data_IF_732931362366
#
_entry.id   IF_732931362366
#
_cell.length_a   1.000
_cell.length_b   1.000
_cell.length_c   1.000
_cell.angle_alpha   90.00
_cell.angle_beta   90.00
_cell.angle_gamma   90.00
#
_symmetry.space_group_name_H-M   'P 1'
#
loop_
_entity.id
_entity.type
_entity.pdbx_description
1 polymer ?
#
# COMPACT_ATOMS: atom_id res chain seq x y z
N UNK A 1 -12.35 19.34 -3.71
CA UNK A 1 -12.00 19.30 -5.06
C UNK A 1 -11.01 18.80 -5.51
N UNK A 2 -10.93 17.93 -6.74
CA UNK A 2 -10.28 17.50 -7.67
C UNK A 2 -9.65 17.67 -8.78
N UNK A 3 -8.45 18.06 -8.71
CA UNK A 3 -8.01 18.89 -10.05
C UNK A 3 -6.80 17.76 -10.65
N UNK A 4 -6.72 17.73 -11.62
CA UNK A 4 -5.51 17.21 -12.55
C UNK A 4 -4.97 18.04 -13.57
N UNK A 5 -3.51 18.13 -13.28
CA UNK A 5 -2.68 18.79 -14.37
C UNK A 5 -2.56 18.10 -15.40
N UNK A 6 -1.75 18.40 -16.42
CA UNK A 6 -1.07 18.15 -17.79
C UNK A 6 -0.68 16.77 -17.53
N UNK A 7 -0.42 15.69 -16.77
CA UNK A 7 0.01 14.62 -16.64
C UNK A 7 -1.18 13.83 -15.94
N UNK A 8 -2.03 14.49 -15.75
CA UNK A 8 -2.94 13.50 -15.19
C UNK A 8 -2.65 13.47 -13.69
N UNK A 9 -1.82 13.95 -12.82
CA UNK A 9 -1.54 13.65 -11.24
C UNK A 9 -2.80 14.47 -10.69
N UNK A 10 -3.18 13.76 -9.62
CA UNK A 10 -4.61 14.25 -9.19
C UNK A 10 -3.72 15.58 -7.50
N UNK A 11 -4.72 16.72 -7.99
CA UNK A 11 -4.30 17.48 -6.74
C UNK A 11 -5.61 18.05 -5.73
N UNK A 12 -5.60 17.07 -5.01
CA UNK A 12 -6.76 16.98 -3.67
C UNK A 12 -6.65 18.55 -2.93
N UNK A 13 -7.67 18.82 -2.87
CA UNK A 13 -7.74 20.45 -2.01
C UNK A 13 -9.29 19.72 -0.80
N UNK A 14 -8.86 19.96 0.15
CA UNK A 14 -9.73 19.88 0.80
C UNK A 14 -9.73 20.93 2.07
N UNK A 15 -11.12 20.88 2.69
CA UNK A 15 -11.27 22.36 4.04
C UNK A 15 -10.70 21.76 5.16
N UNK A 16 -10.54 20.34 5.17
CA UNK A 16 -10.08 19.66 6.28
C UNK A 16 -9.51 18.34 5.97
N UNK A 17 -8.63 18.10 6.85
CA UNK A 17 -7.48 16.45 6.95
C UNK A 17 -8.78 15.50 5.96
N UNK A 18 -9.58 15.58 6.58
CA UNK A 18 -10.91 14.46 6.09
C UNK A 18 -11.33 14.48 5.13
N UNK A 19 -11.64 15.87 4.69
CA UNK A 19 -12.24 16.46 2.88
C UNK A 19 -11.31 15.83 2.05
N UNK A 20 -9.50 16.19 2.40
CA UNK A 20 -8.65 15.75 1.55
C UNK A 20 -8.49 14.37 1.76
N UNK A 21 -8.89 13.50 2.94
CA UNK A 21 -8.62 12.01 2.33
C UNK A 21 -9.84 11.41 1.93
N UNK A 22 -11.02 11.88 2.11
CA UNK A 22 -12.15 11.48 0.94
C UNK A 22 -12.26 11.88 -0.61
N UNK A 23 -11.70 12.78 -0.54
CA UNK A 23 -10.97 13.47 -2.31
C UNK A 23 -9.84 12.49 -2.84
N UNK A 24 -8.64 12.28 -2.29
CA UNK A 24 -7.54 10.99 -2.37
C UNK A 24 -8.27 9.97 -2.33
N UNK A 25 -8.75 9.22 -1.61
CA UNK A 25 -9.67 7.44 -2.18
C UNK A 25 -10.02 7.97 -2.97
N UNK A 26 -11.31 9.13 -3.40
CA UNK A 26 -11.87 9.04 -4.76
C UNK A 26 -10.93 8.77 -5.89
N UNK A 27 -10.09 9.85 -6.12
CA UNK A 27 -9.32 10.00 -6.88
C UNK A 27 -8.45 8.44 -7.26
N UNK A 28 -8.25 8.01 -5.92
CA UNK A 28 -7.54 6.93 -6.73
C UNK A 28 -8.15 5.87 -6.99
N UNK A 29 -9.60 5.59 -6.47
CA UNK A 29 -10.76 4.82 -6.85
C UNK A 29 -11.19 5.28 -8.42
N UNK A 30 -11.08 6.33 -8.99
CA UNK A 30 -11.37 6.44 -10.41
C UNK A 30 -9.84 5.55 -11.26
N UNK A 31 -8.62 5.85 -11.06
CA UNK A 31 -7.59 6.06 -11.42
C UNK A 31 -6.90 4.03 -11.55
N UNK A 32 -7.20 3.27 -10.28
CA UNK A 32 -6.82 1.89 -9.64
C UNK A 32 -8.28 1.17 -9.22
N UNK A 33 -9.02 1.45 -9.48
CA UNK A 33 -10.47 0.69 -8.89
C UNK A 33 -10.75 -0.63 -9.02
N UNK A 34 -10.35 -1.14 -10.23
CA UNK A 34 -10.15 -2.72 -10.20
C UNK A 34 -8.90 -3.24 -9.24
N UNK A 35 -8.06 -2.79 -8.67
CA UNK A 35 -6.69 -2.75 -7.99
C UNK A 35 -6.96 -3.05 -6.80
N UNK A 36 -7.70 -1.92 -6.22
CA UNK A 36 -8.44 -1.78 -4.79
C UNK A 36 -9.74 -2.91 -4.55
N UNK A 37 -10.16 -2.74 -5.52
CA UNK A 37 -11.59 -3.83 -5.41
C UNK A 37 -10.93 -4.85 -5.16
N UNK A 38 -10.10 -5.96 -5.84
CA UNK A 38 -9.81 -6.90 -5.92
C UNK A 38 -8.73 -7.45 -4.93
N UNK A 39 -8.34 -5.97 -4.07
CA UNK A 39 -7.52 -6.65 -2.90
C UNK A 39 -8.26 -6.71 -1.78
N UNK A 40 -9.55 -6.25 -1.12
CA UNK A 40 -10.43 -6.48 -0.28
C UNK A 40 -10.33 -7.79 0.22
N UNK A 41 -10.77 -8.55 -0.65
CA UNK A 41 -10.90 -10.32 -0.04
C UNK A 41 -9.32 -10.64 0.35
N UNK A 42 -8.32 -10.21 0.13
CA UNK A 42 -6.85 -10.43 0.45
C UNK A 42 -7.06 -10.15 1.57
N UNK A 43 -6.92 -8.66 1.72
CA UNK A 43 -6.71 -8.29 3.18
C UNK A 43 -7.62 -8.64 4.27
N UNK A 44 -8.62 -9.19 4.13
CA UNK A 44 -9.70 -9.92 4.98
C UNK A 44 -9.42 -11.49 4.96
N UNK A 45 -8.10 -11.96 4.26
CA UNK A 45 -8.21 -13.40 3.95
C UNK A 45 -9.43 -14.34 4.03
N UNK A 46 -10.14 -13.41 2.75
CA UNK A 46 -11.45 -14.27 2.31
C UNK A 46 -11.37 -14.32 0.92
N UNK A 47 -10.02 -14.69 0.13
CA UNK A 47 -9.69 -14.45 -1.10
C UNK A 47 -10.25 -16.04 -1.85
N UNK A 48 -10.43 -16.73 -1.18
CA UNK A 48 -11.10 -18.34 -1.53
C UNK A 48 -12.37 -18.43 -2.08
N UNK A 49 -13.26 -17.64 -1.02
CA UNK A 49 -14.70 -17.25 -1.95
C UNK A 49 -14.64 -16.81 -3.05
N UNK A 50 -13.86 -16.25 -3.93
CA UNK A 50 -14.11 -15.96 -5.12
C UNK A 50 -13.09 -16.74 -5.75
N UNK A 51 -11.90 -17.00 -5.35
CA UNK A 51 -10.55 -17.82 -6.32
C UNK A 51 -10.79 -19.17 -6.08
N UNK A 52 -11.40 -19.64 -5.20
CA UNK A 52 -11.43 -21.08 -4.88
C UNK A 52 -10.23 -21.18 -4.25
N UNK A 53 -9.30 -22.53 -4.71
CA UNK A 53 -8.21 -22.99 -3.50
C UNK A 53 -7.24 -22.20 -4.23
N UNK A 54 -6.84 -21.25 -5.23
CA UNK A 54 -5.99 -20.30 -5.23
C UNK A 54 -5.62 -19.76 -4.20
N UNK A 55 -6.89 -18.98 -3.86
CA UNK A 55 -7.03 -18.42 -2.44
C UNK A 55 -6.71 -18.76 -1.24
N UNK A 56 -6.47 -19.88 -0.98
CA UNK A 56 -6.69 -20.18 0.48
C UNK A 56 -5.25 -19.92 0.65
N UNK A 57 -4.38 -19.98 0.21
CA UNK A 57 -2.87 -19.64 1.07
C UNK A 57 -2.42 -18.27 1.61
N UNK A 58 -3.45 -17.46 0.77
CA UNK A 58 -3.34 -16.43 0.90
C UNK A 58 -4.34 -15.61 2.12
N UNK A 59 -5.22 -16.44 2.22
CA UNK A 59 -6.23 -16.52 3.28
C UNK A 59 -5.46 -17.24 5.15
N UNK A 60 -5.09 -18.65 4.83
CA UNK A 60 -4.50 -19.38 5.94
C UNK A 60 -3.09 -18.06 5.93
N UNK A 61 -2.95 -17.31 5.30
CA UNK A 61 -0.98 -16.27 5.44
C UNK A 61 -1.81 -15.09 6.99
N UNK A 62 -3.04 -14.56 6.45
CA UNK A 62 -3.72 -13.57 6.93
C UNK A 62 -4.33 -14.06 7.92
N UNK A 63 -4.81 -15.78 8.36
CA UNK A 63 -5.36 -16.18 9.56
C UNK A 63 -4.17 -16.22 10.25
N UNK A 64 -3.13 -17.09 9.85
CA UNK A 64 -1.95 -17.49 10.80
C UNK A 64 -0.66 -16.31 11.20
N UNK A 65 -1.10 -15.07 10.81
CA UNK A 65 -0.55 -13.77 11.26
C UNK A 65 -1.71 -13.48 11.80
N UNK A 66 -2.39 -13.75 12.28
CA UNK A 66 -3.31 -13.06 13.45
C UNK A 66 -3.56 -11.35 13.11
N UNK A 67 -3.73 -11.20 11.57
CA UNK A 67 -3.71 -9.51 11.19
C UNK A 67 -4.88 -9.28 12.07
N UNK A 68 -5.89 -9.65 11.97
CA UNK A 68 -7.30 -9.22 12.39
C UNK A 68 -7.72 -9.27 14.04
N UNK A 69 -6.98 -10.12 14.47
CA UNK A 69 -7.05 -10.21 15.74
C UNK A 69 -6.20 -9.50 16.57
N UNK A 70 -4.93 -9.11 15.96
CA UNK A 70 -4.56 -7.87 15.74
C UNK A 70 -4.81 -6.58 15.95
N UNK A 71 -5.49 -6.26 14.47
CA UNK A 71 -6.47 -5.28 14.54
C UNK A 71 -7.47 -5.02 16.02
N UNK A 72 -8.32 -5.92 15.64
CA UNK A 72 -9.48 -5.69 16.74
C UNK A 72 -8.93 -5.15 18.08
N UNK A 73 -7.95 -6.13 18.32
CA UNK A 73 -7.36 -5.74 19.65
C UNK A 73 -6.78 -4.22 20.10
N UNK A 74 -5.69 -3.90 19.15
CA UNK A 74 -5.18 -2.64 18.54
C UNK A 74 -6.09 -1.59 18.29
N UNK A 75 -6.77 -1.58 17.76
CA UNK A 75 -6.92 0.04 16.76
C UNK A 75 -7.38 0.73 17.65
N UNK A 76 -8.45 0.39 18.92
CA UNK A 76 -8.87 1.86 19.56
C UNK A 76 -8.14 2.00 20.09
N UNK A 77 -6.84 1.42 20.87
CA UNK A 77 -6.10 1.73 21.86
C UNK A 77 -4.66 2.43 21.21
N UNK A 78 -4.32 1.44 19.81
CA UNK A 78 -2.75 2.50 19.24
C UNK A 78 -3.21 3.74 18.33
N UNK A 79 -4.55 3.46 17.26
CA UNK A 79 -4.82 4.91 16.63
C UNK A 79 -4.93 6.41 17.11
N UNK A 80 -4.63 7.42 16.95
CA UNK A 80 -5.37 8.79 17.61
C UNK A 80 -6.48 8.71 16.90
N UNK A 81 -7.51 9.43 17.80
CA UNK A 81 -8.98 9.67 16.79
C UNK A 81 -8.73 10.55 15.45
N UNK A 82 -7.78 11.57 15.52
CA UNK A 82 -7.63 12.23 14.30
C UNK A 82 -6.63 10.92 13.11
N UNK A 83 -6.29 9.93 13.33
CA UNK A 83 -6.07 8.98 12.48
C UNK A 83 -7.23 8.24 11.97
N UNK A 84 -8.07 7.85 13.06
CA UNK A 84 -9.49 7.29 12.77
C UNK A 84 -10.08 8.00 12.19
N UNK A 85 -10.21 9.13 12.22
CA UNK A 85 -11.36 10.17 11.71
C UNK A 85 -10.85 10.42 9.94
N UNK A 86 -9.26 10.46 10.16
CA UNK A 86 -8.61 10.63 8.51
C UNK A 86 -8.94 8.80 8.27
N UNK A 87 -8.89 8.16 8.26
CA UNK A 87 -9.19 6.79 7.79
C UNK A 87 -10.66 6.54 7.64
N UNK A 88 -11.44 6.85 8.65
CA UNK A 88 -12.95 7.00 7.90
C UNK A 88 -13.28 8.08 7.14
N UNK A 89 -12.91 8.84 6.89
CA UNK A 89 -13.30 9.80 5.82
C UNK A 89 -12.40 8.98 4.41
N UNK A 90 -11.35 8.50 4.61
CA UNK A 90 -10.75 7.62 3.26
C UNK A 90 -11.60 6.58 2.60
N UNK A 91 -12.09 5.62 3.71
CA UNK A 91 -12.75 4.88 3.20
C UNK A 91 -14.71 5.26 3.15
N UNK A 92 -14.88 6.70 3.07
CA UNK A 92 -16.05 7.11 3.18
C UNK A 92 -15.39 7.34 1.21
N UNK A 93 -14.47 8.19 0.88
CA UNK A 93 -14.12 8.39 -0.49
C UNK A 93 -14.58 7.24 -1.10
N UNK A 94 -13.92 5.89 -1.13
CA UNK A 94 -14.16 4.66 -1.49
C UNK A 94 -15.34 4.04 -1.71
N UNK A 95 -16.09 3.99 -0.76
CA UNK A 95 -17.67 3.61 -0.81
C UNK A 95 -18.47 4.20 -1.73
N UNK A 96 -18.11 5.58 -1.21
CA UNK A 96 -18.98 6.66 -2.42
C UNK A 96 -18.40 6.58 -3.69
N UNK A 97 -17.29 6.04 -4.58
CA UNK A 97 -16.87 5.48 -5.78
C UNK A 97 -18.11 4.21 -5.86
N UNK A 98 -17.67 3.30 -5.57
CA UNK A 98 -18.27 1.99 -5.39
C UNK A 98 -19.84 2.43 -5.30
N UNK A 99 -20.49 3.31 -4.68
CA UNK A 99 -21.65 3.22 -4.37
C UNK A 99 -21.94 3.97 -5.82
N UNK A 100 -21.29 4.96 -6.57
CA UNK A 100 -21.63 5.59 -7.97
C UNK A 100 -21.64 4.87 -9.09
N UNK A 101 -20.68 3.49 -8.62
CA UNK A 101 -20.14 2.60 -9.74
C UNK A 101 -20.46 1.26 -9.30
N UNK A 102 -22.03 0.73 -9.44
CA UNK A 102 -22.44 -0.11 -9.37
C UNK A 102 -21.84 -1.74 -10.28
N UNK A 103 -21.79 -1.28 -11.57
CA UNK A 103 -21.70 -1.92 -12.15
C UNK A 103 -19.64 -2.28 -12.80
N UNK A 104 -18.98 -1.79 -11.66
CA UNK A 104 -17.91 -2.56 -11.51
C UNK A 104 -17.56 -2.86 -10.34
N UNK A 105 -18.35 -3.14 -9.14
CA UNK A 105 -18.57 -3.24 -7.58
C UNK A 105 -18.91 -4.56 -7.70
N UNK A 106 -18.62 -5.45 -6.62
CA UNK A 106 -19.07 -6.66 -6.13
C UNK A 106 -19.54 -6.27 -4.78
N UNK A 107 -20.57 -5.86 -4.62
CA UNK A 107 -21.98 -5.66 -3.28
C UNK A 107 -21.47 -6.26 -2.21
N UNK A 108 -20.94 -7.84 -2.34
CA UNK A 108 -20.79 -8.59 -0.86
C UNK A 108 -19.43 -7.97 -0.32
N UNK A 109 -18.53 -7.06 -0.86
CA UNK A 109 -17.01 -6.62 -0.39
C UNK A 109 -17.56 -5.26 0.32
N UNK A 110 -18.83 -4.87 0.45
CA UNK A 110 -18.69 -3.41 0.86
C UNK A 110 -19.59 -3.48 1.97
N UNK A 111 -19.57 -2.42 2.88
CA UNK A 111 -18.45 -1.31 2.88
C UNK A 111 -17.17 -1.40 2.91
N UNK A 112 -16.72 -1.24 2.25
CA UNK A 112 -15.14 -0.75 3.08
C UNK A 112 -14.97 -0.11 4.46
N UNK A 113 -13.85 -0.78 5.25
CA UNK A 113 -13.86 -0.28 6.49
C UNK A 113 -12.91 0.12 6.66
N UNK A 114 -12.20 1.14 7.89
CA UNK A 114 -10.74 1.42 8.33
C UNK A 114 -9.85 0.60 8.01
N UNK A 115 -10.28 -0.81 9.05
CA UNK A 115 -9.34 -1.76 9.24
C UNK A 115 -8.88 -2.38 8.17
N UNK A 116 -9.53 -2.60 7.24
CA UNK A 116 -9.81 -3.05 5.77
C UNK A 116 -8.42 -1.93 5.32
N UNK A 117 -8.14 -0.77 5.32
CA UNK A 117 -7.11 -0.51 4.86
C UNK A 117 -5.61 -0.49 6.02
N UNK A 118 -5.97 -0.91 7.24
CA UNK A 118 -4.92 -1.36 8.15
C UNK A 118 -4.68 -2.35 8.15
N UNK A 119 -5.23 -3.61 7.70
CA UNK A 119 -5.03 -4.74 6.87
C UNK A 119 -3.89 -4.86 5.83
N UNK A 120 -4.78 -4.43 4.73
CA UNK A 120 -4.08 -3.58 3.63
C UNK A 120 -2.37 -3.14 3.39
N UNK A 121 -2.25 -2.37 4.74
CA UNK A 121 -0.83 -1.75 5.32
C UNK A 121 -0.01 -2.62 5.95
N UNK A 122 -0.63 -3.58 6.66
CA UNK A 122 0.43 -4.36 7.28
C UNK A 122 0.76 -5.71 6.80
N UNK A 123 -0.23 -6.61 6.17
CA UNK A 123 -0.20 -7.18 4.85
C UNK A 123 1.00 -6.66 3.78
N UNK A 124 1.00 -5.55 3.27
CA UNK A 124 2.18 -5.14 2.07
C UNK A 124 3.23 -4.64 2.61
N UNK A 125 3.06 -4.27 3.93
CA UNK A 125 4.66 -4.01 4.78
C UNK A 125 5.43 -5.65 4.52
N UNK A 126 4.94 -6.20 5.29
CA UNK A 126 5.65 -7.97 5.08
C UNK A 126 5.81 -8.52 3.96
N UNK A 127 5.26 -8.44 2.76
CA UNK A 127 5.36 -9.03 1.97
C UNK A 127 6.52 -7.67 0.80
N UNK A 128 6.43 -6.69 1.21
CA UNK A 128 7.24 -5.63 0.73
C UNK A 128 9.10 -5.85 1.21
N UNK A 129 9.16 -6.66 2.46
CA UNK A 129 10.26 -7.29 3.22
C UNK A 129 10.45 -9.02 2.54
N UNK A 130 9.63 -9.35 1.30
CA UNK A 130 10.33 -10.98 1.42
C UNK A 130 9.47 -11.89 1.85
N UNK A 131 8.41 -11.11 2.82
CA UNK A 131 8.13 -12.81 3.94
C UNK A 131 7.25 -13.51 3.20
N UNK A 132 7.37 -13.29 2.23
CA UNK A 132 6.20 -14.39 1.31
C UNK A 132 7.49 -15.59 1.02
N UNK A 133 9.00 -15.44 0.78
CA UNK A 133 9.60 -16.62 0.51
C UNK A 133 10.01 -17.45 1.87
N UNK A 134 9.53 -16.72 3.01
CA UNK A 134 10.14 -17.76 4.39
C UNK A 134 8.45 -18.86 4.47
N UNK A 135 7.02 -17.99 4.23
CA UNK A 135 6.19 -18.83 3.94
C UNK A 135 6.14 -19.91 3.26
N UNK A 136 6.78 -19.54 1.89
CA UNK A 136 7.01 -20.82 0.90
C UNK A 136 7.84 -22.22 1.19
N UNK A 137 8.97 -21.68 1.99
CA UNK A 137 9.83 -22.76 2.33
C UNK A 137 8.86 -23.69 3.44
N UNK A 138 7.95 -23.18 4.28
CA UNK A 138 6.90 -24.20 5.20
C UNK A 138 6.06 -24.84 4.86
N UNK A 139 5.73 -24.80 3.03
CA UNK A 139 5.01 -25.67 2.73
C UNK A 139 6.15 -26.24 1.70
N UNK A 140 7.00 -26.54 1.22
CA UNK A 140 8.00 -27.37 0.26
C UNK A 140 8.09 -28.66 1.70
N UNK A 141 8.45 -30.04 0.79
CA UNK A 141 8.39 -31.61 1.42
C UNK A 141 9.98 -31.49 1.90
N UNK A 142 10.53 -30.33 1.81
CA UNK A 142 12.56 -30.83 1.81
C UNK A 142 13.04 -29.37 2.40
N UNK A 143 12.86 -28.79 3.30
CA UNK A 143 14.09 -27.60 3.31
C UNK A 143 14.63 -27.63 2.05
N UNK A 144 15.25 -26.57 1.99
CA UNK A 144 16.24 -26.99 0.35
C UNK A 144 17.37 -25.89 1.25
N UNK A 145 17.74 -25.10 2.35
CA UNK A 145 18.61 -24.40 2.37
C UNK A 145 18.87 -24.88 4.18
N UNK A 146 20.16 -24.23 4.32
CA UNK A 146 20.51 -24.14 5.81
C UNK A 146 19.79 -22.82 6.63
N UNK A 147 19.89 -22.99 7.53
CA UNK A 147 19.39 -21.95 8.84
C UNK A 147 19.72 -20.25 8.38
N UNK A 148 21.25 -20.70 7.67
CA UNK A 148 21.68 -19.04 7.72
C UNK A 148 21.86 -18.49 6.45
N UNK A 149 21.09 -18.98 5.84
CA UNK A 149 20.99 -18.21 3.60
C UNK A 149 19.13 -17.67 3.86
N UNK A 150 19.69 -16.53 3.31
CA UNK A 150 18.05 -15.61 2.88
C UNK A 150 17.76 -15.95 1.67
N UNK A 151 16.70 -16.02 1.40
CA UNK A 151 15.67 -17.05 0.48
C UNK A 151 16.10 -16.62 -0.69
N UNK A 152 16.13 -17.55 -2.23
CA UNK A 152 16.27 -17.06 -3.46
C UNK A 152 14.64 -16.38 -3.31
N UNK A 153 14.79 -15.52 -3.84
CA UNK A 153 13.41 -14.66 -4.37
C UNK A 153 12.45 -15.66 -5.65
N UNK A 154 13.08 -16.93 -6.01
CA UNK A 154 12.72 -17.19 -7.05
C UNK A 154 10.92 -17.90 -7.16
N UNK A 155 10.73 -18.56 -6.48
CA UNK A 155 9.65 -20.00 -6.60
C UNK A 155 8.64 -19.18 -6.00
N UNK A 156 7.76 -18.08 -5.06
CA UNK A 156 6.38 -18.38 -4.93
C UNK A 156 6.14 -16.67 -6.06
N UNK A 157 6.78 -16.30 -6.78
CA UNK A 157 5.88 -15.44 -7.41
C UNK A 157 4.86 -16.21 -8.80
N UNK A 158 5.28 -17.31 -9.18
CA UNK A 158 4.49 -18.57 -10.07
C UNK A 158 2.95 -18.73 -9.44
N UNK A 159 3.00 -19.00 -7.68
CA UNK A 159 1.28 -19.18 -6.90
C UNK A 159 0.70 -18.53 -7.05
N UNK A 160 1.79 -16.77 -6.61
CA UNK A 160 0.75 -15.75 -5.82
C UNK A 160 0.38 -14.82 -7.29
N UNK A 161 1.13 -14.63 -8.77
CA UNK A 161 1.03 -13.76 -9.79
C UNK A 161 -0.36 -14.47 -10.22
N UNK A 162 -0.97 -15.55 -10.22
CA UNK A 162 -2.34 -15.97 -10.34
C UNK A 162 -3.66 -15.60 -9.48
N UNK A 163 -3.14 -14.95 -8.23
CA UNK A 163 -4.07 -13.80 -7.30
C UNK A 163 -4.34 -12.84 -7.19
N UNK A 164 -3.24 -12.13 -8.37
CA UNK A 164 -3.52 -10.69 -8.51
C UNK A 164 -2.52 -9.94 -7.57
N UNK A 165 -1.73 -10.59 -6.66
CA UNK A 165 -1.32 -9.52 -5.65
C UNK A 165 0.48 -9.48 -5.66
N UNK A 166 0.91 -10.40 -6.63
CA UNK A 166 2.35 -10.66 -6.48
C UNK A 166 2.76 -10.43 -7.45
N UNK A 167 4.29 -9.71 -7.36
CA UNK A 167 5.04 -8.74 -7.85
C UNK A 167 6.24 -9.96 -8.10
N UNK A 168 6.36 -10.23 -9.95
CA UNK A 168 7.29 -10.93 -10.14
C UNK A 168 8.58 -10.35 -10.56
N UNK A 169 9.32 -11.18 -9.96
CA UNK A 169 10.98 -10.64 -10.17
C UNK A 169 11.45 -9.21 -10.32
N UNK A 170 11.04 -8.40 -8.96
CA UNK A 170 11.19 -6.95 -8.89
C UNK A 170 12.82 -7.32 -8.12
N UNK A 171 13.72 -6.40 -9.43
CA UNK A 171 15.20 -5.91 -8.78
C UNK A 171 14.79 -5.16 -7.66
N UNK A 172 14.91 -6.16 -7.00
CA UNK A 172 14.66 -5.50 -5.38
C UNK A 172 15.95 -4.09 -4.94
N UNK A 173 15.35 -2.70 -5.19
CA UNK A 173 16.65 -2.30 -4.76
C UNK A 173 15.63 -0.55 -4.67
N UNK A 174 16.70 0.14 -4.65
CA UNK A 174 16.41 1.39 -4.44
C UNK A 174 17.98 2.47 -3.96
N UNK A 175 17.17 4.48 -5.46
CA UNK A 175 18.97 5.26 -4.65
C UNK A 175 17.59 6.51 -3.91
N UNK A 176 18.28 6.91 -3.09
CA UNK A 176 18.12 8.00 -2.58
C UNK A 176 19.34 8.86 -2.41
N UNK A 177 19.57 10.51 -3.30
CA UNK A 177 20.54 11.06 -3.31
C UNK A 177 20.35 12.20 -2.59
N UNK A 178 20.77 13.05 -1.76
CA UNK A 178 20.33 14.45 -1.23
C UNK A 178 21.38 14.98 -1.67
N UNK A 179 20.99 16.47 -1.71
CA UNK A 179 22.27 17.46 -1.90
C UNK A 179 21.53 18.94 -1.50
N UNK A 180 22.83 19.13 -0.49
CA UNK A 180 22.28 20.18 0.43
C UNK A 180 22.68 21.19 -0.34
N UNK A 181 21.74 22.66 -0.06
CA UNK A 181 22.07 24.05 -0.78
C UNK A 181 23.33 24.32 -0.91
N UNK A 182 24.39 24.56 -0.23
CA UNK A 182 25.92 24.80 -0.75
C UNK A 182 26.25 24.15 -1.69
N UNK A 183 25.71 22.90 -2.11
CA UNK A 183 26.78 22.41 -3.32
C UNK A 183 25.78 22.45 -4.53
N UNK A 184 24.42 23.20 -4.80
CA UNK A 184 23.95 23.23 -5.73
C UNK A 184 23.85 25.27 -6.23
N UNK A 185 24.09 24.97 -7.50
CA UNK A 185 24.08 26.25 -8.22
C UNK A 185 22.84 27.77 -7.61
N UNK A 186 22.09 27.11 -7.68
CA UNK A 186 21.04 28.16 -6.95
C UNK A 186 20.24 27.64 -5.36
N UNK A 187 21.56 27.43 -4.39
CA UNK A 187 21.14 27.46 -3.33
C UNK A 187 19.91 26.68 -2.69
N UNK A 188 19.36 25.66 -3.80
CA UNK A 188 17.86 24.85 -3.49
C UNK A 188 18.68 23.46 -2.97
N UNK A 189 18.19 22.94 -1.63
CA UNK A 189 18.71 21.48 -1.33
C UNK A 189 17.71 20.79 -2.65
N UNK A 190 18.31 19.26 -2.24
CA UNK A 190 17.08 18.84 -3.55
C UNK A 190 17.48 17.32 -3.53
N UNK A 191 16.46 16.32 -3.18
CA UNK A 191 16.54 14.90 -3.06
C UNK A 191 16.29 14.41 -4.61
N UNK A 192 17.01 13.52 -4.69
CA UNK A 192 16.37 12.62 -6.05
C UNK A 192 15.68 11.18 -5.52
N UNK A 193 14.91 10.21 -5.79
CA UNK A 193 14.70 9.44 -5.16
C UNK A 193 14.36 8.41 -6.53
N UNK A 194 15.29 7.33 -6.76
CA UNK A 194 14.46 6.13 -7.91
C UNK A 194 14.28 5.03 -6.82
N UNK A 195 12.51 4.56 -7.04
CA UNK A 195 12.37 3.31 -6.42
C UNK A 195 12.13 2.49 -7.52
N UNK A 196 12.99 1.37 -7.71
CA UNK A 196 13.16 0.13 -8.62
C UNK A 196 11.74 -0.75 -8.41
N UNK A 197 10.71 -0.22 -8.80
CA UNK A 197 9.08 -0.39 -8.44
C UNK A 197 8.74 -1.05 -9.96
N UNK A 198 7.83 -1.73 -9.92
CA UNK A 198 6.81 -1.92 -11.34
C UNK A 198 6.02 -1.05 -11.88
N UNK A 199 5.89 -0.62 -12.95
CA UNK A 199 4.95 0.21 -13.91
C UNK A 199 3.62 0.42 -13.47
N UNK A 200 3.32 -0.99 -13.19
CA UNK A 200 1.93 -1.69 -12.84
C UNK A 200 1.28 -2.37 -11.29
N UNK A 201 0.35 -2.71 -11.31
CA UNK A 201 0.07 -3.83 -10.05
C UNK A 201 0.37 -3.06 -8.56
N UNK A 202 -0.28 -3.93 -7.16
CA UNK A 202 -0.46 -3.46 -5.93
C UNK A 202 0.60 -2.37 -5.43
N UNK A 203 1.88 -2.81 -6.19
CA UNK A 203 3.15 -1.78 -5.53
C UNK A 203 4.08 -0.80 -6.84
N UNK A 204 3.19 -0.72 -7.45
CA UNK A 204 3.16 0.43 -8.72
C UNK A 204 3.18 2.01 -8.04
N UNK A 205 3.91 2.97 -8.36
CA UNK A 205 3.94 4.32 -7.50
C UNK A 205 2.40 4.64 -8.35
N UNK A 206 1.35 5.22 -7.49
CA UNK A 206 0.19 6.64 -7.65
C UNK A 206 0.83 7.70 -7.47
N UNK A 207 1.14 8.48 -7.68
CA UNK A 207 1.65 9.84 -7.42
C UNK A 207 0.48 11.05 -7.40
N UNK A 208 0.31 11.69 -6.50
CA UNK A 208 -1.06 12.40 -5.83
C UNK A 208 -0.04 13.43 -5.01
N UNK A 209 -0.79 14.90 -5.12
CA UNK A 209 -1.03 16.02 -4.39
C UNK A 209 -2.20 16.26 -3.51
N UNK A 210 -1.61 16.30 -1.90
CA UNK A 210 -2.79 16.43 -0.87
C UNK A 210 -2.73 17.79 -0.20
N UNK A 211 -3.67 18.61 -0.03
CA UNK A 211 -3.66 19.97 0.51
C UNK A 211 -5.10 19.80 1.39
N UNK A 212 -5.05 20.61 2.31
CA UNK A 212 -5.96 21.09 3.67
C UNK A 212 -5.80 22.65 3.80
N UNK A 213 -6.79 23.53 4.74
CA UNK A 213 -6.64 24.33 5.24
C UNK A 213 -6.55 24.40 6.41
N UNK A 214 -6.34 23.30 7.07
CA UNK A 214 -5.78 22.99 8.69
C UNK A 214 -4.46 22.38 8.41
N UNK A 215 -3.43 23.06 7.30
CA UNK A 215 -2.34 22.59 6.89
C UNK A 215 -1.52 21.53 6.72
N UNK A 216 -2.24 20.25 6.03
CA UNK A 216 -1.94 19.20 4.92
C UNK A 216 -1.38 20.06 4.12
N UNK A 217 -0.10 19.68 3.57
CA UNK A 217 0.43 20.27 2.65
C UNK A 217 1.65 18.94 1.68
N UNK A 218 1.21 18.12 1.36
CA UNK A 218 2.00 17.06 0.84
C UNK A 218 2.47 16.82 -0.44
N UNK A 219 3.10 16.22 -1.75
CA UNK A 219 3.05 15.68 -2.67
C UNK A 219 3.86 14.70 -2.38
N UNK A 220 3.58 13.59 -3.55
CA UNK A 220 4.58 12.48 -4.05
C UNK A 220 3.99 10.99 -4.14
N UNK A 221 4.64 9.99 -4.15
CA UNK A 221 4.11 8.91 -4.76
C UNK A 221 3.85 7.63 -3.10
N UNK A 222 2.53 7.09 -3.50
CA UNK A 222 2.37 5.69 -2.69
C UNK A 222 1.95 4.75 -3.68
N UNK A 223 1.50 3.81 -2.78
CA UNK A 223 1.07 2.51 -3.50
C UNK A 223 -0.71 2.46 -3.02
N UNK A 224 -0.97 2.22 -4.54
CA UNK A 224 -2.47 2.41 -4.17
C UNK A 224 -3.56 1.84 -3.28
N UNK A 225 -4.45 2.40 -2.75
CA UNK A 225 -5.85 2.23 -1.53
C UNK A 225 -4.41 2.37 0.02
N UNK A 226 -3.40 3.09 -0.20
CA UNK A 226 -2.04 3.26 0.56
C UNK A 226 -3.56 4.86 1.10
N UNK A 227 -3.54 5.13 2.43
CA UNK A 227 -4.23 6.28 2.78
C UNK A 227 -2.92 7.33 2.67
N UNK A 228 -1.74 7.19 2.82
CA UNK A 228 -0.97 8.00 3.01
C UNK A 228 -0.02 8.25 1.88
N UNK A 229 0.76 9.41 1.63
CA UNK A 229 2.11 9.37 0.77
C UNK A 229 3.76 8.80 1.46
N UNK A 230 4.06 7.89 0.85
CA UNK A 230 5.01 6.75 1.00
C UNK A 230 5.96 7.80 0.89
N UNK A 231 6.28 8.03 -0.23
CA UNK A 231 7.88 8.87 -0.29
C UNK A 231 7.04 10.19 -1.27
N UNK A 232 8.14 11.26 -0.93
CA UNK A 232 7.21 12.75 -1.04
C UNK A 232 7.57 13.80 -0.59
N UNK A 233 7.31 14.87 -0.69
CA UNK A 233 7.73 16.50 0.12
C UNK A 233 7.03 17.46 0.24
N UNK A 234 7.30 18.11 0.68
CA UNK A 234 6.26 19.20 1.50
C UNK A 234 7.40 20.70 1.38
N UNK A 235 6.97 21.90 1.99
CA UNK A 235 7.40 22.84 2.09
C UNK A 235 8.71 22.84 2.24
N UNK A 236 8.95 22.09 3.67
CA UNK A 236 10.23 22.26 4.91
C UNK A 236 10.80 20.65 4.62
N UNK A 237 10.22 19.84 4.21
CA UNK A 237 10.98 18.35 3.86
C UNK A 237 10.50 17.49 2.83
N UNK A 238 11.78 17.04 2.42
CA UNK A 238 11.38 16.08 1.42
C UNK A 238 12.44 14.10 1.99
N UNK A 239 11.75 13.32 1.96
CA UNK A 239 11.66 12.04 2.66
C UNK A 239 11.69 10.82 1.41
N UNK A 240 12.69 10.01 1.33
CA UNK A 240 12.51 9.04 0.83
C UNK A 240 12.88 7.50 1.04
N UNK A 241 12.53 6.83 0.82
CA UNK A 241 12.77 5.00 1.06
C UNK A 241 13.30 4.25 0.25
N UNK A 242 14.54 3.33 0.39
CA UNK A 242 15.38 2.40 0.03
C UNK A 242 15.22 1.25 0.37
N UNK A 243 15.08 -0.15 -0.14
CA UNK A 243 14.99 -1.01 0.29
C UNK A 243 16.09 -1.45 1.10
N UNK A 244 15.45 -1.96 2.81
CA UNK A 244 16.01 -2.48 3.97
C UNK A 244 16.14 -3.75 3.66
N UNK A 245 16.86 -5.12 3.85
CA UNK A 245 16.79 -5.93 3.92
C UNK A 245 17.18 -6.81 5.32
N UNK A 246 17.15 -6.63 6.33
CA UNK A 246 17.61 -7.00 7.90
C UNK A 246 17.14 -8.41 7.70
N UNK A 247 17.82 -9.66 8.29
CA UNK A 247 17.36 -10.40 8.68
C UNK A 247 15.85 -10.40 10.15
N UNK A 248 14.82 -10.13 9.60
CA UNK A 248 13.75 -9.59 10.22
C UNK A 248 13.19 -11.07 10.58
N UNK A 249 13.18 -12.57 10.34
CA UNK A 249 12.18 -13.15 11.30
C UNK A 249 13.03 -14.41 11.50
N UNK A 250 12.95 -14.84 12.72
CA UNK A 250 13.35 -15.77 12.95
C UNK A 250 12.02 -17.17 13.21
N UNK A 251 11.86 -17.80 12.49
CA UNK A 251 11.10 -19.51 12.33
C UNK A 251 11.55 -20.77 12.83
#
# INVERSE_FOLDING_TARGET
VIERDYLGVPHIIGKTDEDAAFGFAYAQAEDNWKLIHDSIPFYRGTSASINGIEGATTDYLIHWLEIWETIESLYESELSDETKSYLDAFVDGLNFYAMKHPEVTNEDLFPITPQDIVAGYMVRHLLFYGFESYVSELFEEKRARPISESPPHKELSENLETSGVIIDNLPVGSNAIAVNAPFTSDDATRLAINSHQPTTGPVAWYEAHIQSEEGLNIMGGLFPSSPTIGVGFNENLAWGATVNKPDLVDI
#
